data_IF_585179599495
#
_entry.id   IF_585179599495
#
_cell.length_a   1.000
_cell.length_b   1.000
_cell.length_c   1.000
_cell.angle_alpha   90.00
_cell.angle_beta   90.00
_cell.angle_gamma   90.00
#
_symmetry.space_group_name_H-M   'P 1'
#
loop_
_entity.id
_entity.type
_entity.pdbx_description
1 polymer ?
#
# COMPACT_ATOMS: atom_id res chain seq x y z
N UNK A 1 -12.02 -0.98 23.60
CA UNK A 1 -13.03 -0.82 23.00
C UNK A 1 -13.24 -1.86 21.67
N UNK A 2 -12.11 -1.60 20.84
CA UNK A 2 -11.61 -2.21 19.74
C UNK A 2 -10.96 -3.92 19.94
N UNK A 3 -10.68 -3.73 21.00
CA UNK A 3 -9.68 -5.58 21.69
C UNK A 3 -11.59 -6.35 21.92
N UNK A 4 -12.47 -5.75 21.82
CA UNK A 4 -13.86 -6.58 22.21
C UNK A 4 -15.18 -6.57 21.03
N UNK A 5 -14.63 -5.76 20.31
CA UNK A 5 -15.43 -5.68 18.79
C UNK A 5 -14.69 -6.73 17.78
N UNK A 6 -13.60 -6.49 18.21
CA UNK A 6 -12.89 -7.38 16.64
C UNK A 6 -13.26 -9.46 17.08
N UNK A 7 -13.41 -9.55 18.18
CA UNK A 7 -13.82 -11.23 18.28
C UNK A 7 -15.12 -11.38 18.24
N UNK A 8 -15.51 -9.98 18.53
CA UNK A 8 -17.59 -9.92 18.11
C UNK A 8 -17.66 -10.09 17.01
N UNK A 9 -16.78 -8.92 16.25
CA UNK A 9 -17.13 -10.00 14.80
C UNK A 9 -16.76 -11.10 14.06
N UNK A 10 -15.68 -11.45 14.56
CA UNK A 10 -15.46 -12.70 14.04
C UNK A 10 -16.09 -13.69 14.34
N UNK A 11 -17.17 -13.61 15.38
CA UNK A 11 -18.16 -14.88 15.89
C UNK A 11 -18.89 -14.55 15.33
N UNK A 12 -19.62 -13.52 14.96
CA UNK A 12 -21.04 -13.08 13.92
C UNK A 12 -20.44 -14.06 12.51
N UNK A 13 -19.88 -13.81 12.09
CA UNK A 13 -18.79 -13.85 10.83
C UNK A 13 -18.62 -15.69 11.02
N UNK A 14 -18.48 -15.83 11.79
CA UNK A 14 -18.19 -17.89 12.11
C UNK A 14 -19.63 -18.26 12.12
N UNK A 15 -20.84 -17.72 12.75
CA UNK A 15 -22.11 -18.49 12.90
C UNK A 15 -22.88 -18.13 11.91
N UNK A 16 -22.16 -16.58 11.19
CA UNK A 16 -23.79 -16.17 10.11
C UNK A 16 -24.08 -16.98 8.83
N UNK A 17 -22.24 -17.38 8.40
CA UNK A 17 -21.62 -18.05 7.13
C UNK A 17 -21.97 -19.69 7.00
N UNK A 18 -22.52 -20.01 6.06
CA UNK A 18 -23.20 -21.25 6.01
C UNK A 18 -22.60 -21.36 4.89
N UNK A 19 -21.28 -22.55 5.10
CA UNK A 19 -20.30 -23.12 4.65
C UNK A 19 -20.86 -23.78 3.55
N UNK A 20 -21.35 -23.40 2.39
CA UNK A 20 -21.47 -24.94 0.99
C UNK A 20 -20.28 -25.81 0.99
N UNK A 21 -19.90 -26.66 1.28
CA UNK A 21 -19.24 -27.74 1.19
C UNK A 21 -19.75 -28.31 -0.19
N UNK A 22 -18.77 -28.12 -1.30
CA UNK A 22 -19.05 -28.67 -2.47
C UNK A 22 -18.44 -30.07 -2.41
N UNK A 23 -19.26 -31.31 -2.01
CA UNK A 23 -18.86 -32.66 -1.66
C UNK A 23 -18.05 -33.20 -3.06
N UNK A 24 -18.14 -32.35 -4.20
CA UNK A 24 -17.52 -32.88 -5.44
C UNK A 24 -15.89 -32.77 -5.32
N UNK A 25 -14.82 -31.61 -3.70
CA UNK A 25 -13.74 -31.00 -3.21
C UNK A 25 -13.44 -31.75 -2.48
N UNK A 26 -14.06 -32.88 -1.76
CA UNK A 26 -13.78 -33.53 -0.66
C UNK A 26 -12.79 -35.35 -1.39
N UNK A 27 -12.99 -35.34 -2.27
CA UNK A 27 -12.38 -36.63 -2.90
C UNK A 27 -10.83 -36.17 -3.55
N UNK A 28 -10.45 -34.90 -3.71
CA UNK A 28 -9.09 -35.00 -4.15
C UNK A 28 -8.66 -34.77 -2.43
N UNK A 29 -7.80 -35.96 -2.58
CA UNK A 29 -6.82 -35.95 -0.98
C UNK A 29 -6.01 -34.81 -1.21
N UNK A 30 -6.26 -34.31 0.48
CA UNK A 30 -5.78 -33.33 0.83
C UNK A 30 -3.84 -33.70 0.94
N UNK A 31 -3.89 -32.59 -0.30
CA UNK A 31 -2.36 -32.64 -0.68
C UNK A 31 -1.39 -31.76 0.07
N UNK A 32 -0.85 -32.77 0.85
CA UNK A 32 0.32 -31.97 2.00
C UNK A 32 0.57 -30.69 1.52
N UNK A 33 0.73 -29.64 2.39
CA UNK A 33 1.58 -28.10 2.02
C UNK A 33 2.84 -28.48 1.84
N UNK A 34 3.58 -28.50 0.85
CA UNK A 34 4.85 -28.57 0.63
C UNK A 34 5.07 -26.73 0.30
N UNK A 35 6.53 -26.53 0.62
CA UNK A 35 7.54 -25.23 0.80
C UNK A 35 8.10 -25.51 -0.54
N UNK A 36 8.13 -26.83 -1.26
CA UNK A 36 8.77 -26.74 -2.23
C UNK A 36 7.92 -26.87 -3.42
N UNK A 37 6.52 -27.25 -3.36
CA UNK A 37 5.37 -26.76 -4.38
C UNK A 37 5.33 -25.74 -4.16
N UNK A 38 4.89 -24.71 -2.91
CA UNK A 38 4.79 -23.22 -2.90
C UNK A 38 6.13 -22.35 -4.12
N UNK A 39 7.42 -22.72 -3.55
CA UNK A 39 8.09 -22.00 -4.40
C UNK A 39 8.37 -22.78 -6.00
N UNK A 40 7.92 -23.67 -6.46
CA UNK A 40 8.10 -24.44 -7.20
C UNK A 40 6.70 -23.66 -8.51
N UNK A 41 4.96 -23.62 -8.02
CA UNK A 41 4.20 -23.17 -8.48
C UNK A 41 4.70 -21.76 -8.51
N UNK A 42 5.13 -20.58 -7.97
CA UNK A 42 5.23 -19.65 -8.12
C UNK A 42 6.27 -19.14 -8.85
N UNK A 43 7.62 -20.11 -9.24
CA UNK A 43 8.56 -20.06 -10.06
C UNK A 43 8.04 -20.54 -11.32
N UNK A 44 7.49 -21.30 -11.67
CA UNK A 44 6.77 -21.89 -12.61
C UNK A 44 5.87 -21.02 -13.58
N UNK A 45 4.84 -20.11 -13.01
CA UNK A 45 4.01 -19.66 -13.18
C UNK A 45 4.30 -17.87 -13.84
N UNK A 46 4.91 -17.64 -15.31
CA UNK A 46 5.79 -16.50 -15.12
C UNK A 46 5.08 -15.04 -15.01
N UNK A 47 3.44 -15.47 -15.49
CA UNK A 47 2.90 -14.05 -14.85
C UNK A 47 2.34 -13.34 -13.07
N UNK A 48 2.47 -15.25 -13.09
CA UNK A 48 2.32 -14.67 -10.98
C UNK A 48 3.51 -14.31 -11.01
N UNK A 49 4.91 -14.45 -11.22
CA UNK A 49 6.23 -13.79 -10.73
C UNK A 49 6.27 -12.17 -11.06
N UNK A 50 5.77 -12.08 -12.26
CA UNK A 50 5.47 -10.64 -12.52
C UNK A 50 4.38 -9.56 -12.16
N UNK A 51 3.39 -10.31 -11.87
CA UNK A 51 2.03 -9.49 -11.09
C UNK A 51 2.77 -9.57 -9.34
N UNK A 52 3.88 -10.46 -8.63
CA UNK A 52 4.38 -10.26 -7.40
C UNK A 52 5.12 -9.22 -7.42
N UNK A 53 5.93 -8.94 -8.41
CA UNK A 53 7.20 -8.06 -8.10
C UNK A 53 6.62 -6.55 -8.83
N UNK A 54 5.91 -6.69 -9.48
CA UNK A 54 5.10 -4.91 -9.74
C UNK A 54 4.04 -4.74 -8.42
N UNK A 55 3.16 -5.91 -7.81
CA UNK A 55 2.36 -5.42 -6.54
C UNK A 55 4.12 -5.01 -5.15
N UNK A 56 4.63 -5.80 -5.46
CA UNK A 56 5.77 -5.46 -4.16
C UNK A 56 6.41 -4.41 -4.52
N UNK A 57 6.82 -3.92 -5.63
CA UNK A 57 7.03 -2.90 -5.56
C UNK A 57 6.12 -0.96 -5.66
N UNK A 58 4.64 -1.64 -5.93
CA UNK A 58 3.69 -0.42 -5.84
C UNK A 58 3.39 -0.34 -4.03
N UNK A 59 3.68 -1.81 -3.57
CA UNK A 59 3.24 -1.66 -2.14
C UNK A 59 4.45 -0.88 -1.42
N UNK A 60 5.67 -0.89 -1.73
CA UNK A 60 6.49 -0.37 -1.15
C UNK A 60 6.58 1.42 -1.15
N UNK A 61 6.33 1.50 -2.78
CA UNK A 61 5.66 3.10 -3.39
C UNK A 61 4.75 3.56 -2.06
N UNK A 62 3.56 2.95 -1.86
CA UNK A 62 2.77 3.30 -1.11
C UNK A 62 2.93 3.33 0.48
N UNK A 63 3.80 2.75 0.61
CA UNK A 63 3.92 2.72 2.22
C UNK A 63 4.83 3.94 2.67
N UNK A 64 5.67 4.36 1.60
CA UNK A 64 6.82 5.24 2.33
C UNK A 64 5.69 6.75 2.71
N UNK A 65 4.91 7.02 2.04
CA UNK A 65 4.16 8.11 2.16
C UNK A 65 3.27 8.40 3.91
N UNK A 66 2.88 7.38 4.57
CA UNK A 66 2.31 7.18 5.36
C UNK A 66 3.17 7.14 6.72
N UNK A 67 4.13 5.89 6.17
CA UNK A 67 4.89 5.87 7.65
C UNK A 67 6.01 7.20 8.00
N UNK A 68 7.29 5.98 8.61
CA UNK A 68 7.84 7.18 9.22
C UNK A 68 8.28 8.71 8.86
N UNK A 69 8.91 8.09 7.35
CA UNK A 69 9.04 9.58 6.78
C UNK A 69 7.79 10.79 6.29
N UNK A 70 6.60 9.98 5.98
CA UNK A 70 5.43 11.17 6.19
C UNK A 70 5.28 11.86 7.54
N UNK A 71 5.54 11.16 8.53
CA UNK A 71 5.04 11.40 9.68
C UNK A 71 6.21 12.31 9.85
N UNK A 72 7.79 12.04 10.03
CA UNK A 72 8.68 12.88 10.49
C UNK A 72 8.55 14.46 9.32
N UNK A 73 8.05 14.24 8.47
CA UNK A 73 8.56 15.55 7.13
C UNK A 73 7.16 16.33 7.86
N UNK A 74 5.87 15.64 8.23
CA UNK A 74 4.77 16.87 8.81
C UNK A 74 5.01 17.22 9.85
N UNK A 75 5.68 16.83 11.06
CA UNK A 75 5.90 17.51 12.08
C UNK A 75 7.37 18.11 12.00
N UNK A 76 8.47 17.79 11.52
CA UNK A 76 9.51 18.62 10.92
C UNK A 76 9.17 19.95 10.73
N UNK A 77 8.48 20.25 9.93
CA UNK A 77 7.63 21.81 9.10
C UNK A 77 6.24 22.28 9.62
N UNK A 78 5.43 21.58 10.82
CA UNK A 78 3.96 22.33 11.06
C UNK A 78 4.03 21.96 13.06
N UNK A 79 5.35 21.17 13.34
CA UNK A 79 5.28 20.59 14.62
C UNK A 79 4.17 19.60 14.84
N UNK A 80 4.69 18.91 16.31
CA UNK A 80 3.98 17.04 16.56
C UNK A 80 2.76 17.70 17.28
N UNK A 81 1.88 18.97 17.32
CA UNK A 81 0.91 18.89 17.42
C UNK A 81 0.00 18.02 16.54
N UNK A 82 -0.34 16.82 16.83
CA UNK A 82 -0.87 15.72 16.35
C UNK A 82 -2.30 15.32 15.88
N UNK A 83 -2.77 16.56 15.44
CA UNK A 83 -4.00 17.41 14.70
C UNK A 83 -3.65 17.43 13.10
N UNK A 84 -2.66 17.86 12.96
CA UNK A 84 -2.23 17.82 11.52
C UNK A 84 -2.38 16.67 10.75
N UNK A 85 -0.98 15.61 11.14
CA UNK A 85 -0.59 14.40 10.90
C UNK A 85 -2.05 13.96 10.66
N UNK A 86 -2.70 13.49 11.78
CA UNK A 86 -4.09 13.09 12.04
C UNK A 86 -4.78 13.29 10.52
N UNK A 87 -5.29 14.43 10.84
CA UNK A 87 -5.87 15.45 9.87
C UNK A 87 -5.54 15.56 8.15
N UNK A 88 -4.16 14.82 8.03
CA UNK A 88 -3.83 14.56 6.26
C UNK A 88 -4.20 12.99 6.78
N UNK A 89 -3.71 12.17 6.90
CA UNK A 89 -3.78 10.59 6.86
C UNK A 89 -5.38 10.46 7.53
N UNK A 90 -6.44 10.87 8.14
CA UNK A 90 -7.85 10.64 8.23
C UNK A 90 -8.74 10.80 7.02
N UNK A 91 -8.19 12.69 6.31
CA UNK A 91 -9.05 12.97 5.38
C UNK A 91 -8.38 12.54 4.09
N UNK A 92 -6.92 12.18 3.88
CA UNK A 92 -6.80 11.77 2.51
C UNK A 92 -7.73 9.90 2.59
N UNK A 93 -7.45 9.29 3.82
CA UNK A 93 -8.10 8.26 3.14
C UNK A 93 -9.62 7.80 3.81
N UNK A 94 -10.00 8.89 4.01
CA UNK A 94 -11.75 8.83 3.94
C UNK A 94 -12.21 9.43 2.53
N UNK A 95 -11.52 10.26 2.00
CA UNK A 95 -11.82 10.49 0.83
C UNK A 95 -11.62 9.50 -0.22
N UNK A 96 -10.27 8.79 0.06
CA UNK A 96 -10.17 7.39 -0.94
C UNK A 96 -11.46 6.61 -0.46
N UNK A 97 -11.58 6.22 0.36
CA UNK A 97 -12.56 5.24 0.90
C UNK A 97 -14.06 5.26 0.32
N UNK A 98 -14.42 6.59 0.43
CA UNK A 98 -15.66 7.29 -0.30
C UNK A 98 -15.60 7.24 -1.98
N UNK A 99 -14.13 7.08 -2.58
CA UNK A 99 -14.12 7.03 -3.97
C UNK A 99 -13.88 6.04 -4.81
N UNK A 100 -13.71 4.99 -3.64
CA UNK A 100 -13.77 3.68 -4.15
C UNK A 100 -14.87 2.74 -4.39
N UNK A 101 -16.10 3.51 -3.84
CA UNK A 101 -17.46 2.61 -3.99
C UNK A 101 -17.82 3.34 -5.29
N UNK A 102 -17.73 4.13 -5.99
CA UNK A 102 -17.85 4.30 -7.42
C UNK A 102 -16.85 2.95 -8.14
N UNK A 103 -15.71 2.53 -7.70
CA UNK A 103 -14.59 1.72 -8.53
C UNK A 103 -15.40 0.72 -9.13
N UNK A 104 -16.61 0.02 -8.90
CA UNK A 104 -16.81 -1.23 -9.62
C UNK A 104 -17.70 -0.70 -11.02
N UNK A 105 -18.46 0.58 -10.61
CA UNK A 105 -18.94 1.13 -11.77
C UNK A 105 -17.65 1.74 -12.73
N UNK A 106 -16.64 2.60 -12.55
CA UNK A 106 -15.48 3.18 -13.05
C UNK A 106 -14.68 1.66 -13.48
N UNK A 107 -14.91 0.40 -13.34
CA UNK A 107 -13.96 -0.70 -13.55
C UNK A 107 -14.64 -1.39 -14.65
N UNK A 108 -16.18 -1.28 -14.61
CA UNK A 108 -16.74 -1.53 -16.21
C UNK A 108 -17.23 -1.66 -17.31
N UNK A 109 -16.35 -0.09 -17.59
CA UNK A 109 -16.79 0.76 -18.79
C UNK A 109 -15.14 0.77 -19.24
N UNK A 110 -14.19 0.60 -18.33
CA UNK A 110 -12.65 0.99 -18.99
C UNK A 110 -11.99 -0.46 -18.41
N UNK A 111 -11.11 -0.74 -19.79
CA UNK A 111 -10.63 -1.87 -20.05
C UNK A 111 -9.17 -1.58 -18.67
N UNK A 112 -8.92 -2.82 -17.99
CA UNK A 112 -8.02 -2.58 -16.40
C UNK A 112 -6.52 -2.05 -17.04
N UNK A 113 -5.85 -2.47 -18.10
CA UNK A 113 -5.11 -1.82 -18.71
C UNK A 113 -4.83 -0.29 -18.80
N UNK A 114 -6.14 0.03 -19.06
CA UNK A 114 -6.33 1.81 -19.52
C UNK A 114 -6.20 2.31 -18.22
N UNK A 115 -7.36 1.41 -17.54
CA UNK A 115 -7.74 2.33 -16.08
C UNK A 115 -6.13 2.06 -15.11
N UNK A 116 -5.31 1.70 -15.10
CA UNK A 116 -4.11 0.90 -14.95
C UNK A 116 -3.31 2.30 -14.81
N UNK A 117 -3.40 3.25 -16.57
CA UNK A 117 -2.25 4.19 -16.62
C UNK A 117 -3.09 5.28 -15.99
N UNK A 118 -4.33 5.38 -16.10
CA UNK A 118 -4.97 6.87 -15.81
C UNK A 118 -4.34 6.86 -13.98
N UNK A 119 -4.54 5.74 -13.54
CA UNK A 119 -4.58 5.72 -12.00
C UNK A 119 -3.16 5.95 -11.66
N UNK A 120 -2.52 5.37 -12.62
CA UNK A 120 -0.77 6.14 -12.89
C UNK A 120 -0.61 7.43 -12.66
N UNK A 121 -1.10 7.65 -13.64
CA UNK A 121 -0.90 9.78 -13.88
C UNK A 121 -1.53 10.17 -12.85
N UNK A 122 -2.88 9.84 -12.27
CA UNK A 122 -3.05 10.23 -11.19
C UNK A 122 -2.35 10.38 -9.92
N UNK A 123 -2.21 9.41 -9.45
CA UNK A 123 -1.20 9.22 -8.69
C UNK A 123 0.20 10.05 -8.67
N UNK A 124 0.97 9.92 -9.94
CA UNK A 124 2.30 10.95 -10.15
C UNK A 124 2.07 12.37 -10.32
N UNK A 125 0.76 12.73 -10.76
CA UNK A 125 0.09 13.99 -10.38
C UNK A 125 -0.09 14.48 -8.56
N UNK A 126 -0.64 13.89 -7.65
CA UNK A 126 -0.50 13.39 -6.82
C UNK A 126 0.97 13.63 -6.05
N UNK A 127 2.07 13.08 -6.56
CA UNK A 127 3.04 12.96 -5.48
C UNK A 127 3.90 14.41 -5.98
N UNK A 128 3.91 14.89 -7.79
CA UNK A 128 4.36 16.11 -7.91
C UNK A 128 3.67 17.04 -6.72
N UNK A 129 2.59 16.95 -6.79
CA UNK A 129 1.66 18.39 -5.80
C UNK A 129 2.22 18.36 -4.51
N UNK A 130 2.94 16.53 -4.24
CA UNK A 130 3.21 17.04 -2.60
C UNK A 130 5.05 17.29 -2.86
N UNK A 131 5.31 17.05 -3.89
CA UNK A 131 6.67 17.59 -3.99
C UNK A 131 6.73 19.49 -3.82
N UNK A 132 5.78 19.55 -4.98
CA UNK A 132 5.59 21.09 -5.34
C UNK A 132 4.99 22.03 -3.92
N UNK A 133 4.29 21.46 -3.05
CA UNK A 133 3.84 21.73 -1.62
C UNK A 133 5.23 22.05 -0.98
N UNK A 134 6.32 21.40 -0.97
CA UNK A 134 7.61 21.18 -0.15
C UNK A 134 8.64 22.86 -0.48
N UNK A 135 8.00 23.39 -1.87
CA UNK A 135 9.11 23.95 -2.27
C UNK A 135 7.96 25.76 -2.32
N UNK A 136 6.82 24.98 -1.57
CA UNK A 136 6.22 26.82 -1.40
C UNK A 136 7.17 27.42 -0.52
N UNK A 137 6.88 29.11 -0.05
CA UNK A 137 7.46 29.50 0.73
C UNK A 137 6.35 29.39 2.14
N UNK A 138 7.05 29.35 3.29
CA UNK A 138 6.34 29.45 4.53
C UNK A 138 6.12 28.37 5.36
N UNK A 139 5.27 28.05 6.50
CA UNK A 139 4.75 27.20 6.80
C UNK A 139 2.61 27.25 7.00
N UNK A 140 2.27 28.64 5.94
CA UNK A 140 1.13 28.59 6.02
C UNK A 140 0.01 27.53 5.49
N UNK A 141 -0.96 27.54 5.91
CA UNK A 141 -2.04 26.32 5.73
C UNK A 141 -2.19 26.12 4.42
N UNK A 142 -2.05 27.18 3.76
CA UNK A 142 -2.28 26.78 2.36
C UNK A 142 -1.21 25.71 1.32
N UNK A 143 0.40 25.53 2.37
CA UNK A 143 1.30 25.15 1.81
C UNK A 143 0.82 23.18 2.41
N UNK A 144 -0.11 23.06 3.28
CA UNK A 144 -0.07 22.31 3.95
C UNK A 144 -1.78 21.65 3.23
N UNK A 145 -2.61 22.33 2.41
CA UNK A 145 -3.52 22.10 1.83
C UNK A 145 -3.35 21.37 0.81
N UNK A 146 -2.29 21.90 -0.17
CA UNK A 146 -1.59 21.66 -1.36
C UNK A 146 -0.96 20.02 -1.01
N UNK A 147 -0.31 19.52 0.19
CA UNK A 147 0.35 18.72 0.60
C UNK A 147 -0.70 17.82 0.55
N UNK A 148 -1.80 18.00 0.84
CA UNK A 148 -3.41 16.91 1.47
C UNK A 148 -3.77 16.56 -0.08
N UNK A 149 -4.22 17.68 -1.01
CA UNK A 149 -4.34 17.45 -1.85
C UNK A 149 -3.84 16.17 -2.77
N UNK A 150 -2.75 16.49 -2.49
CA UNK A 150 -1.75 15.70 -3.55
C UNK A 150 -1.48 14.33 -3.08
N UNK A 151 -1.86 14.23 -1.60
CA UNK A 151 -1.83 12.80 -0.91
C UNK A 151 -3.37 12.31 -1.02
N UNK A 152 -4.67 13.00 -1.44
CA UNK A 152 -5.64 12.44 -1.43
C UNK A 152 -5.48 12.42 -2.96
N UNK A 153 -5.00 12.25 -4.03
CA UNK A 153 -4.37 12.12 -5.16
C UNK A 153 -3.80 10.52 -5.56
N UNK A 154 -2.60 10.70 -4.59
CA UNK A 154 -2.07 9.75 -4.73
C UNK A 154 -2.17 8.41 -3.94
N UNK A 155 -3.37 8.70 -2.86
CA UNK A 155 -4.33 7.66 -2.40
C UNK A 155 -5.16 6.62 -3.33
N UNK A 156 -5.62 7.46 -3.75
CA UNK A 156 -6.87 7.54 -4.92
C UNK A 156 -6.52 6.37 -6.13
N UNK A 157 -4.77 7.21 -6.45
CA UNK A 157 -4.60 6.42 -7.66
C UNK A 157 -3.37 4.95 -7.09
N UNK A 158 -3.49 4.65 -6.16
CA UNK A 158 -2.96 3.58 -5.36
C UNK A 158 -3.73 2.66 -5.01
N UNK A 159 -4.33 2.94 -4.56
CA UNK A 159 -5.74 2.33 -4.42
C UNK A 159 -6.58 1.50 -5.08
N UNK A 160 -6.68 2.21 -6.28
CA UNK A 160 -7.35 1.64 -7.37
C UNK A 160 -6.18 0.84 -8.33
N UNK A 161 -4.85 1.17 -8.28
CA UNK A 161 -4.02 0.10 -8.55
C UNK A 161 -3.77 -0.77 -7.65
N UNK A 162 -4.15 -0.69 -6.36
CA UNK A 162 -3.91 -2.13 -5.39
C UNK A 162 -4.95 -3.15 -6.03
N UNK A 163 -6.07 -2.32 -6.08
CA UNK A 163 -7.31 -3.35 -6.71
C UNK A 163 -7.28 -4.30 -8.08
N UNK A 164 -6.99 -3.45 -9.01
CA UNK A 164 -6.72 -3.80 -10.28
C UNK A 164 -5.48 -5.48 -10.25
N UNK A 165 -4.13 -4.85 -9.31
CA UNK A 165 -3.31 -6.51 -8.75
C UNK A 165 -3.64 -7.44 -8.22
N UNK A 166 -4.72 -7.04 -7.30
CA UNK A 166 -5.99 -8.11 -6.80
C UNK A 166 -6.23 -8.78 -7.42
N UNK A 167 -6.87 -8.29 -8.95
CA UNK A 167 -7.74 -8.84 -9.73
C UNK A 167 -6.73 -9.85 -10.57
N UNK A 168 -5.35 -8.91 -11.11
CA UNK A 168 -4.31 -9.58 -11.84
C UNK A 168 -3.99 -11.11 -11.28
N UNK A 169 -3.90 -10.60 -9.87
CA UNK A 169 -2.95 -12.21 -8.89
C UNK A 169 -4.10 -13.28 -9.04
N UNK A 170 -5.70 -12.80 -9.33
CA UNK A 170 -6.65 -13.98 -9.12
C UNK A 170 -6.53 -14.60 -10.67
N UNK A 171 -6.53 -13.90 -11.32
CA UNK A 171 -6.43 -14.30 -12.87
C UNK A 171 -5.18 -15.21 -13.30
N UNK A 172 -4.12 -14.99 -12.64
CA UNK A 172 -3.09 -16.40 -12.59
C UNK A 172 -3.53 -17.52 -12.02
N UNK A 173 -4.40 -17.96 -11.52
CA UNK A 173 -4.98 -19.33 -11.10
C UNK A 173 -5.72 -19.88 -12.45
N UNK A 174 -6.79 -19.41 -12.82
CA UNK A 174 -7.15 -19.60 -14.31
C UNK A 174 -5.81 -19.98 -15.35
N UNK A 175 -4.98 -19.57 -15.26
CA UNK A 175 -3.56 -18.96 -16.28
C UNK A 175 -2.80 -20.30 -15.74
N UNK A 176 -2.78 -20.47 -14.58
CA UNK A 176 -1.68 -21.40 -14.08
C UNK A 176 -2.46 -23.04 -14.14
N UNK A 177 -4.24 -23.44 -13.79
CA UNK A 177 -4.97 -24.46 -14.48
C UNK A 177 -4.65 -24.84 -15.88
N UNK A 178 -4.44 -23.44 -17.24
CA UNK A 178 -4.99 -24.24 -18.37
C UNK A 178 -3.27 -24.80 -18.82
N UNK A 179 -2.29 -23.63 -18.14
CA UNK A 179 -0.68 -24.06 -18.50
C UNK A 179 -0.45 -25.38 -17.74
N UNK A 180 -0.60 -25.66 -16.87
CA UNK A 180 0.37 -26.84 -16.05
C UNK A 180 -0.85 -27.64 -15.42
N UNK A 181 -2.24 -27.86 -15.74
CA UNK A 181 -3.34 -28.62 -15.50
C UNK A 181 -3.68 -28.43 -13.82
N UNK A 182 -3.19 -27.74 -12.89
CA UNK A 182 -3.11 -27.51 -11.74
C UNK A 182 -3.74 -25.82 -11.29
N UNK A 183 -4.71 -25.65 -10.55
CA UNK A 183 -5.47 -24.95 -9.74
C UNK A 183 -5.08 -23.91 -9.01
N UNK A 184 -4.29 -24.88 -7.87
CA UNK A 184 -3.27 -24.05 -6.96
C UNK A 184 -3.75 -22.67 -6.33
N UNK A 185 -4.98 -22.82 -6.24
CA UNK A 185 -5.43 -21.58 -5.91
C UNK A 185 -4.93 -21.24 -4.52
N UNK A 186 -4.84 -22.02 -3.67
CA UNK A 186 -4.64 -21.20 -2.16
C UNK A 186 -3.05 -21.12 -2.30
N UNK A 187 -2.08 -21.32 -2.63
CA UNK A 187 -0.80 -21.36 -2.58
C UNK A 187 -0.66 -19.58 -3.77
N UNK A 188 -1.54 -19.20 -4.75
CA UNK A 188 -1.43 -18.62 -5.68
C UNK A 188 -1.88 -16.63 -4.84
N UNK A 189 -3.45 -17.41 -3.95
CA UNK A 189 -3.73 -16.21 -3.29
C UNK A 189 -2.63 -16.03 -2.21
N UNK A 190 -2.19 -16.82 -1.00
CA UNK A 190 -1.35 -16.86 -0.58
C UNK A 190 -0.31 -15.98 -0.59
N UNK A 191 0.08 -15.39 -1.62
CA UNK A 191 1.15 -14.54 -2.31
C UNK A 191 0.86 -13.11 -1.76
N UNK A 192 -0.89 -12.94 -1.64
CA UNK A 192 -0.88 -11.35 -1.24
C UNK A 192 -0.22 -10.84 -0.03
N UNK A 193 -0.76 -12.04 0.72
CA UNK A 193 -0.20 -11.61 2.19
C UNK A 193 1.23 -11.68 2.47
N UNK A 194 1.75 -12.67 1.93
CA UNK A 194 2.98 -12.72 2.13
C UNK A 194 3.95 -11.61 1.37
N UNK A 195 3.47 -10.98 0.22
CA UNK A 195 4.11 -9.74 -0.44
C UNK A 195 3.52 -8.59 0.41
N UNK A 196 2.40 -8.47 0.67
CA UNK A 196 2.21 -7.51 1.75
C UNK A 196 3.29 -7.24 3.05
N UNK A 197 3.45 -8.27 3.89
CA UNK A 197 4.44 -8.31 4.95
C UNK A 197 5.64 -8.13 4.46
N UNK A 198 5.92 -8.72 3.16
CA UNK A 198 7.52 -8.19 2.47
C UNK A 198 7.85 -6.98 2.32
N UNK A 199 6.81 -6.18 1.82
CA UNK A 199 6.56 -4.75 1.52
C UNK A 199 7.19 -4.17 2.49
N UNK A 200 5.93 -4.78 3.75
CA UNK A 200 6.38 -3.89 5.25
C UNK A 200 7.85 -3.77 5.78
N UNK A 201 8.45 -5.13 5.91
CA UNK A 201 9.73 -4.97 5.91
C UNK A 201 10.70 -4.19 5.28
N UNK A 202 10.55 -4.34 4.07
CA UNK A 202 11.11 -3.28 3.24
C UNK A 202 11.03 -1.60 3.36
N UNK A 203 9.60 -1.35 3.77
CA UNK A 203 9.66 -0.02 3.61
C UNK A 203 10.30 0.16 5.02
N UNK A 204 10.51 -0.32 6.42
CA UNK A 204 11.10 -0.22 7.61
C UNK A 204 12.29 -0.36 7.01
N UNK A 205 13.15 -1.21 6.15
CA UNK A 205 14.04 -0.62 5.93
C UNK A 205 14.48 -0.19 5.18
N UNK A 206 13.83 0.76 4.20
CA UNK A 206 14.30 1.84 3.40
C UNK A 206 13.99 3.25 4.17
N UNK A 207 12.82 3.57 5.24
CA UNK A 207 13.14 4.25 6.33
C UNK A 207 14.05 4.41 6.93
N UNK A 208 14.33 3.46 7.42
CA UNK A 208 15.99 3.57 8.62
C UNK A 208 17.30 3.69 7.54
N UNK A 209 16.68 3.53 6.44
CA UNK A 209 18.49 4.12 5.69
C UNK A 209 17.72 5.38 5.42
N UNK A 210 16.82 5.87 5.06
CA UNK A 210 16.50 7.43 4.25
C UNK A 210 16.77 8.16 5.99
N UNK A 211 16.90 8.08 7.31
CA UNK A 211 16.79 8.50 8.36
C UNK A 211 18.32 9.02 8.72
N UNK A 212 19.02 7.58 8.00
CA UNK A 212 20.55 7.31 8.44
C UNK A 212 21.41 8.32 7.54
N UNK A 213 20.68 8.35 6.22
CA UNK A 213 21.35 9.21 5.17
C UNK A 213 20.97 10.43 5.24
N UNK A 214 19.97 11.11 6.08
CA UNK A 214 19.27 12.21 6.46
C UNK A 214 19.79 12.90 7.35
N UNK A 215 20.25 12.21 8.37
CA UNK A 215 21.13 12.39 9.80
C UNK A 215 20.11 12.93 10.77
N UNK A 216 18.64 12.14 10.45
CA UNK A 216 17.59 12.32 11.18
C UNK A 216 17.34 11.48 12.09
N UNK A 217 17.87 10.38 12.18
CA UNK A 217 17.89 9.32 13.14
C UNK A 217 17.72 9.77 14.19
N UNK A 218 18.93 10.59 14.99
CA UNK A 218 18.91 11.09 16.39
C UNK A 218 17.31 11.74 17.07
N UNK A 219 17.06 12.77 16.22
CA UNK A 219 15.38 13.65 16.55
C UNK A 219 14.41 12.24 16.54
N UNK A 220 14.23 11.41 15.24
CA UNK A 220 13.49 10.34 15.41
C UNK A 220 13.36 9.15 16.95
N UNK A 221 14.70 9.12 16.83
CA UNK A 221 14.53 8.42 18.49
C UNK A 221 14.22 8.86 19.57
N UNK A 222 15.09 10.46 20.06
CA UNK A 222 14.89 11.16 20.75
C UNK A 222 13.05 11.42 20.94
N UNK A 223 12.31 11.14 19.99
CA UNK A 223 10.92 11.45 19.53
C UNK A 223 10.51 10.50 20.22
N UNK A 224 10.66 9.64 20.06
CA UNK A 224 10.15 8.09 20.42
C UNK A 224 10.37 7.68 21.83
N UNK A 225 11.36 8.25 22.32
CA UNK A 225 11.91 8.38 23.82
C UNK A 225 10.68 9.29 24.55
N UNK A 226 10.60 10.51 24.31
CA UNK A 226 10.06 11.19 24.84
C UNK A 226 8.23 10.61 24.65
N UNK A 227 7.81 10.45 23.59
CA UNK A 227 6.38 9.40 23.73
C UNK A 227 6.27 8.54 24.60
N UNK A 228 7.54 7.22 24.71
CA UNK A 228 7.38 6.31 25.52
C UNK A 228 7.74 6.76 27.14
N UNK A 229 8.08 7.64 27.45
CA UNK A 229 8.01 8.39 28.68
C UNK A 229 6.84 8.91 29.49
N UNK A 230 6.38 9.67 28.06
CA UNK A 230 4.74 10.09 28.38
C UNK A 230 3.69 8.88 28.27
N UNK A 231 3.65 7.74 28.02
CA UNK A 231 3.00 6.64 28.17
C UNK A 231 3.59 5.96 29.29
N UNK A 232 4.61 5.61 30.24
CA UNK A 232 5.30 5.57 31.52
C UNK A 232 4.47 6.30 32.81
N UNK A 233 3.78 7.82 32.24
CA UNK A 233 3.27 9.07 33.07
C UNK A 233 4.68 9.04 33.50
N UNK A 234 5.82 9.55 32.79
CA UNK A 234 7.17 10.25 33.86
C UNK A 234 7.24 11.21 33.69
N UNK A 235 6.36 11.75 32.20
CA UNK A 235 6.16 13.14 32.14
C UNK A 235 5.08 13.67 31.42
N UNK A 236 4.71 15.01 31.77
CA UNK A 236 3.05 15.11 31.28
C UNK A 236 2.99 15.32 30.28
N UNK A 237 1.94 15.25 29.33
CA UNK A 237 1.64 15.21 27.91
C UNK A 237 2.11 16.98 27.13
N UNK A 238 1.55 17.92 27.86
CA UNK A 238 2.42 19.29 27.99
C UNK A 238 3.90 19.35 27.87
N UNK A 239 4.46 18.70 28.66
CA UNK A 239 6.00 18.21 28.69
C UNK A 239 6.64 17.68 27.55
N UNK A 240 6.04 16.28 26.75
CA UNK A 240 6.58 15.89 25.96
C UNK A 240 6.13 17.13 24.41
N UNK A 241 5.29 17.54 24.60
CA UNK A 241 4.89 18.62 23.14
C UNK A 241 6.14 19.34 23.15
N UNK A 242 6.43 20.31 24.46
CA UNK A 242 7.20 21.54 24.03
C UNK A 242 8.42 20.57 24.25
N UNK A 243 9.38 19.82 24.84
CA UNK A 243 10.50 19.00 24.35
C UNK A 243 10.30 18.51 22.72
N UNK A 244 9.58 17.26 22.03
CA UNK A 244 9.28 17.71 20.73
C UNK A 244 9.42 18.61 19.96
N UNK A 245 8.73 19.69 20.38
CA UNK A 245 9.33 20.75 19.61
C UNK A 245 10.42 21.26 19.54
N UNK A 246 11.06 20.98 20.63
CA UNK A 246 12.69 21.75 20.70
C UNK A 246 13.53 20.77 19.80
N UNK A 247 13.62 19.23 20.08
CA UNK A 247 14.20 18.77 19.05
C UNK A 247 13.43 18.97 17.45
N UNK A 248 12.70 18.99 17.56
CA UNK A 248 12.20 18.92 15.72
C UNK A 248 12.53 20.89 15.20
N UNK A 249 12.73 21.72 15.86
CA UNK A 249 13.08 23.19 15.29
C UNK A 249 15.12 22.94 15.39
N UNK A 250 15.63 22.24 15.54
CA UNK A 250 17.23 21.70 14.98
C UNK A 250 17.02 21.11 13.67
N UNK A 251 15.62 20.46 13.04
CA UNK A 251 15.90 19.28 11.61
C UNK A 251 15.97 21.11 10.71
N UNK A 252 17.35 20.72 10.00
CA UNK A 252 17.23 21.44 8.80
C UNK A 252 16.41 21.73 7.83
N UNK A 253 16.73 22.57 6.80
CA UNK A 253 15.77 22.37 5.59
C UNK A 253 15.91 21.51 4.47
N UNK A 254 17.17 21.58 4.36
CA UNK A 254 17.95 20.96 3.62
C UNK A 254 17.40 19.25 4.30
N UNK A 255 17.62 18.69 5.66
CA UNK A 255 17.23 17.29 6.06
C UNK A 255 15.30 17.19 5.74
N UNK A 256 14.77 18.41 5.66
CA UNK A 256 12.99 18.15 5.68
C UNK A 256 12.52 17.80 3.90
N UNK A 257 13.67 18.46 3.40
CA UNK A 257 13.34 18.47 1.62
C UNK A 257 13.95 17.09 1.76
N UNK A 258 14.86 16.61 2.27
CA UNK A 258 15.38 15.56 1.72
C UNK A 258 14.33 14.15 1.98
N UNK A 259 13.46 14.30 3.42
CA UNK A 259 12.57 13.57 3.88
C UNK A 259 11.16 13.95 2.49
N UNK A 260 10.75 15.07 2.00
CA UNK A 260 9.80 15.53 0.86
C UNK A 260 10.26 14.39 -0.05
N UNK A 261 11.75 14.29 -0.62
CA UNK A 261 11.81 13.60 -1.57
C UNK A 261 12.20 12.00 -1.71
N UNK A 262 12.22 11.38 -0.48
CA UNK A 262 11.60 10.23 -0.13
C UNK A 262 9.89 9.80 0.19
N UNK A 263 9.26 10.81 0.40
CA UNK A 263 8.06 11.00 0.62
C UNK A 263 7.32 10.91 -0.75
N UNK A 264 7.91 11.58 -1.66
CA UNK A 264 7.09 12.35 -3.40
C UNK A 264 7.77 11.51 -4.24
N UNK A 265 9.28 12.20 -4.49
CA UNK A 265 10.05 11.57 -6.35
C UNK A 265 10.24 9.81 -5.97
N UNK A 266 10.66 9.45 -4.52
CA UNK A 266 10.77 7.86 -4.61
C UNK A 266 9.14 6.87 -4.91
N UNK A 267 8.56 7.52 -3.92
CA UNK A 267 7.15 6.46 -4.55
C UNK A 267 6.69 6.94 -5.84
N UNK A 268 6.94 7.78 -6.33
CA UNK A 268 6.63 8.41 -7.49
C UNK A 268 7.34 7.57 -8.55
N UNK A 269 8.16 7.36 -8.76
CA UNK A 269 8.85 6.83 -9.76
C UNK A 269 8.79 5.04 -9.29
N UNK A 270 8.38 4.93 -8.27
CA UNK A 270 8.60 3.19 -7.95
C UNK A 270 6.93 2.92 -8.45
N UNK A 271 6.06 3.95 -8.71
CA UNK A 271 4.67 4.21 -8.73
C UNK A 271 4.47 4.24 -11.15
N UNK A 272 5.66 4.48 -11.49
CA UNK A 272 5.60 4.42 -13.05
C UNK A 272 6.10 3.20 -13.34
N UNK A 273 7.37 2.82 -12.60
CA UNK A 273 8.11 1.43 -12.94
C UNK A 273 7.02 0.10 -12.72
N UNK A 274 6.48 0.52 -11.62
CA UNK A 274 5.54 -0.68 -11.65
C UNK A 274 4.52 -0.54 -12.76
N UNK A 275 4.06 0.59 -13.28
CA UNK A 275 2.98 0.93 -14.01
C UNK A 275 3.75 -0.23 -15.55
N UNK A 276 4.97 0.77 -16.22
CA UNK A 276 5.34 0.40 -17.00
C UNK A 276 6.26 -1.29 -17.34
N UNK A 277 6.01 -1.96 -15.63
CA UNK A 277 6.48 -3.33 -15.96
C UNK A 277 5.22 -4.25 -16.31
N UNK A 278 4.16 -3.38 -16.00
CA UNK A 278 2.75 -3.91 -15.46
C UNK A 278 2.28 -4.31 -17.23
N UNK A 279 2.40 -2.81 -18.03
CA UNK A 279 2.52 -2.97 -19.13
C UNK A 279 3.33 -3.90 -20.02
N UNK A 280 4.39 -4.12 -19.90
CA UNK A 280 5.31 -4.66 -20.79
C UNK A 280 5.26 -6.22 -20.53
N UNK A 281 4.77 -6.36 -19.17
CA UNK A 281 4.66 -8.05 -18.72
C UNK A 281 3.24 -8.83 -18.73
N UNK A 282 3.03 -8.05 -18.37
CA UNK A 282 1.13 -8.71 -18.25
C UNK A 282 0.59 -9.04 -19.02
N UNK A 283 0.10 -10.26 -19.31
CA UNK A 283 -0.60 -10.70 -20.87
C UNK A 283 -2.11 -10.90 -20.38
N UNK A 284 -2.07 -11.06 -18.98
CA UNK A 284 -4.19 -11.36 -19.07
C UNK A 284 -4.97 -10.47 -19.07
N UNK A 285 -5.11 -9.65 -20.17
CA UNK A 285 -6.20 -9.05 -19.89
C UNK A 285 -7.22 -9.26 -19.95
N UNK A 286 -8.52 -8.54 -20.20
CA UNK A 286 -10.02 -8.82 -20.50
C UNK A 286 -10.28 -9.90 -21.18
N UNK A 287 -9.78 -9.92 -22.60
CA UNK A 287 -9.58 -10.82 -23.73
C UNK A 287 -8.84 -11.87 -23.68
N UNK A 288 -8.07 -11.89 -23.12
CA UNK A 288 -7.08 -13.45 -23.05
C UNK A 288 -7.75 -13.90 -21.94
N UNK A 289 -7.95 -13.44 -20.44
CA UNK A 289 -8.38 -14.27 -19.85
C UNK A 289 -9.82 -14.61 -19.62
N UNK A 290 -10.81 -14.29 -20.44
CA UNK A 290 -12.05 -14.70 -21.14
C UNK A 290 -11.78 -15.70 -22.30
N UNK A 291 -10.39 -16.02 -22.82
CA UNK A 291 -9.97 -17.18 -23.68
C UNK A 291 -9.81 -18.32 -22.70
N UNK A 292 -8.60 -18.04 -21.69
CA UNK A 292 -8.79 -18.82 -20.93
C UNK A 292 -9.69 -19.28 -20.31
N UNK A 293 -10.44 -18.82 -20.06
CA UNK A 293 -12.41 -19.50 -19.17
C UNK A 293 -12.67 -20.16 -20.03
N UNK A 294 -13.22 -19.70 -21.48
CA UNK A 294 -13.30 -20.93 -22.40
C UNK A 294 -12.58 -22.02 -22.75
N UNK A 295 -11.53 -21.67 -22.98
CA UNK A 295 -10.58 -23.38 -22.67
C UNK A 295 -10.85 -24.13 -22.05
N UNK A 296 -11.22 -23.61 -20.72
CA UNK A 296 -11.22 -24.67 -19.28
C UNK A 296 -12.83 -24.99 -19.39
N UNK A 297 -13.73 -24.39 -19.94
CA UNK A 297 -15.01 -24.96 -20.01
C UNK A 297 -15.95 -23.64 -19.05
N UNK A 298 -15.15 -22.61 -18.31
CA UNK A 298 -15.67 -21.93 -17.49
C UNK A 298 -16.65 -21.25 -18.03
N UNK A 299 -17.18 -20.52 -19.08
CA UNK A 299 -18.02 -19.74 -19.41
C UNK A 299 -19.44 -19.83 -18.54
N UNK A 300 -19.95 -18.50 -17.84
CA UNK A 300 -20.86 -18.26 -17.29
C UNK A 300 -21.90 -18.00 -18.79
#
# INVERSE_FOLDING_TARGET
MIGILAPLFLCITIFGTKEHRDTAQENKAKEKFSFKKLVHTIFRNDQLIWVAVIFLIQQIGNGLIVGGIGSTYIYSIYGYEGGLYSLFTTVGMSVTAFLMIFYPTISRHIHRKKLMGYMAVIATIGYVMIFASGLMPGKGMGKFVVLMIGYMLCNFGQYCYYLIMMISIMNTVEYNELKFGSRDEGIITSLRPFITKLGGAIIVAVTSAAYILLGVTDYTNQISELEQQCNQNLITEASKLSQIDAVLSHVTNQQAMGLLIFMSIVPGSLMLLSYFLYKKHYKLDEEEYDRICKELGKTE
#
